data_IF_608225692257
#
_entry.id   IF_608225692257
#
_cell.length_a   1.000
_cell.length_b   1.000
_cell.length_c   1.000
_cell.angle_alpha   90.00
_cell.angle_beta   90.00
_cell.angle_gamma   90.00
#
_symmetry.space_group_name_H-M   'P 1'
#
loop_
_entity.id
_entity.type
_entity.pdbx_description
1 polymer ?
#
# COMPACT_ATOMS: atom_id res chain seq x y z
N UNK A 1 0.12 28.12 1.02
CA UNK A 1 -1.23 27.88 1.78
C UNK A 1 -1.80 26.79 1.32
N UNK A 2 -2.20 25.52 2.21
CA UNK A 2 -1.85 24.87 3.09
C UNK A 2 -2.41 23.52 3.20
N UNK A 3 -1.50 22.67 3.08
CA UNK A 3 -1.68 20.90 2.63
C UNK A 3 -2.45 20.54 4.65
N UNK A 4 -3.28 20.56 4.85
CA UNK A 4 -3.98 19.99 5.73
C UNK A 4 -3.86 18.50 5.88
N UNK A 5 -3.03 17.97 5.58
CA UNK A 5 -2.59 16.05 5.84
C UNK A 5 -2.67 15.88 6.84
N UNK A 6 -2.79 16.55 7.86
CA UNK A 6 -2.83 16.36 10.00
C UNK A 6 -3.96 15.45 10.17
N UNK A 7 -5.53 15.27 9.61
CA UNK A 7 -6.23 14.08 10.07
C UNK A 7 -6.02 12.81 9.92
N UNK A 8 -5.23 12.12 9.40
CA UNK A 8 -5.08 10.23 9.39
C UNK A 8 -3.99 9.92 10.27
N UNK A 9 -3.05 10.15 10.76
CA UNK A 9 -2.05 9.82 11.68
C UNK A 9 -2.73 9.61 13.17
N UNK A 10 -3.45 10.17 13.57
CA UNK A 10 -3.90 10.01 15.43
C UNK A 10 -4.48 8.61 15.66
N UNK A 11 -5.22 7.83 14.84
CA UNK A 11 -5.25 6.76 15.17
C UNK A 11 -4.50 5.17 14.89
N UNK A 12 -3.68 5.35 15.12
CA UNK A 12 -3.23 3.90 14.90
C UNK A 12 -2.67 3.45 16.19
N UNK A 13 -3.79 2.66 16.66
CA UNK A 13 -4.03 1.53 17.29
C UNK A 13 -4.18 -0.04 16.47
N UNK A 14 -2.81 -0.41 16.37
CA UNK A 14 -2.51 -1.99 16.67
C UNK A 14 -3.40 -2.51 15.60
N UNK A 15 -4.24 -2.00 13.99
CA UNK A 15 -4.95 -2.36 13.76
C UNK A 15 -4.56 -2.65 12.13
N UNK A 16 -4.86 -3.54 10.93
CA UNK A 16 -4.38 -4.07 10.15
C UNK A 16 -5.29 -2.95 8.88
N UNK A 17 -3.98 -1.97 8.23
CA UNK A 17 -4.76 -0.93 7.34
C UNK A 17 -4.59 -1.66 5.39
N UNK A 18 -5.60 -1.16 5.11
CA UNK A 18 -5.80 -1.70 3.87
C UNK A 18 -6.05 -0.59 2.48
N UNK A 19 -4.87 -0.39 1.67
CA UNK A 19 -5.39 1.01 0.85
C UNK A 19 -4.67 0.62 -0.35
N UNK A 20 -5.72 0.81 -1.17
CA UNK A 20 -5.56 1.03 -2.84
C UNK A 20 -5.43 2.45 -3.26
N UNK A 21 -3.89 2.65 -3.93
CA UNK A 21 -3.04 3.35 -4.38
C UNK A 21 -3.39 3.70 -5.53
N UNK A 22 -3.33 4.64 -6.17
CA UNK A 22 -3.18 4.93 -8.34
C UNK A 22 -2.31 6.16 -7.86
N UNK A 23 -0.65 5.49 -7.94
CA UNK A 23 0.39 6.80 -8.76
C UNK A 23 0.60 6.84 -9.58
N UNK A 24 0.96 8.09 -9.65
CA UNK A 24 1.14 8.51 -11.59
C UNK A 24 2.71 8.55 -11.55
N UNK A 25 2.99 7.28 -12.26
CA UNK A 25 4.73 6.86 -12.25
C UNK A 25 4.68 7.51 -14.11
N UNK A 26 5.90 8.29 -13.70
CA UNK A 26 6.62 9.35 -15.28
C UNK A 26 7.40 7.90 -15.64
N UNK A 27 7.50 7.62 -16.90
CA UNK A 27 8.60 6.89 -17.16
C UNK A 27 9.84 7.60 -17.63
N UNK A 28 10.82 7.21 -17.74
CA UNK A 28 12.37 7.66 -18.46
C UNK A 28 12.07 8.69 -19.67
N UNK A 29 10.91 7.41 -20.74
CA UNK A 29 10.91 7.31 -22.09
C UNK A 29 9.40 8.54 -22.36
N UNK A 30 9.36 9.03 -21.49
CA UNK A 30 8.03 10.08 -21.32
C UNK A 30 6.62 9.56 -21.19
N UNK A 31 6.28 8.46 -21.26
CA UNK A 31 5.43 7.64 -21.09
C UNK A 31 4.77 7.80 -19.28
N UNK A 32 3.71 8.34 -19.18
CA UNK A 32 3.06 8.17 -17.70
C UNK A 32 1.68 7.03 -17.71
N UNK A 33 2.38 6.32 -16.36
CA UNK A 33 1.18 4.88 -15.90
C UNK A 33 0.86 5.45 -14.92
N UNK A 34 -0.31 4.63 -15.13
CA UNK A 34 -1.23 5.03 -13.52
C UNK A 34 -1.47 3.36 -12.91
N UNK A 35 -0.28 2.73 -12.20
CA UNK A 35 -0.24 0.94 -11.65
C UNK A 35 -0.95 1.53 -10.32
N UNK A 36 -2.44 0.76 -10.36
CA UNK A 36 -2.84 0.54 -9.49
C UNK A 36 -1.82 -0.39 -7.79
N UNK A 37 -1.71 0.20 -7.12
CA UNK A 37 -1.10 -0.78 -6.11
C UNK A 37 -1.62 -1.02 -5.13
N UNK A 38 -2.27 -1.92 -4.58
CA UNK A 38 -2.06 -2.72 -3.67
C UNK A 38 -1.39 -2.58 -2.43
N UNK A 39 -1.27 -1.87 -1.01
CA UNK A 39 -0.42 -1.44 -0.05
C UNK A 39 -1.57 -2.09 1.11
N UNK A 40 -0.80 -3.06 1.88
CA UNK A 40 -1.17 -3.54 2.93
C UNK A 40 -0.08 -3.29 4.44
N UNK A 41 -0.60 -2.53 5.42
CA UNK A 41 -0.09 -2.10 6.28
C UNK A 41 0.01 -3.45 7.22
N UNK A 42 0.65 -4.21 8.27
CA UNK A 42 0.60 -5.10 9.11
C UNK A 42 1.50 -4.92 10.18
N UNK A 43 1.28 -3.83 11.30
CA UNK A 43 1.93 -3.21 12.24
C UNK A 43 2.63 -5.12 12.98
N UNK A 44 3.75 -5.05 13.76
CA UNK A 44 4.44 -5.76 14.11
C UNK A 44 3.94 -6.12 15.60
N UNK A 45 3.04 -7.11 16.13
CA UNK A 45 2.52 -7.16 17.12
C UNK A 45 1.05 -7.63 16.71
N UNK A 46 0.23 -7.48 15.85
CA UNK A 46 -0.62 -8.24 15.16
C UNK A 46 -1.14 -8.90 15.80
N UNK A 47 -2.88 -9.37 16.58
CA UNK A 47 -2.94 -10.79 16.76
C UNK A 47 -2.91 -11.96 15.28
N UNK A 48 -1.95 -12.83 15.80
CA UNK A 48 -2.41 -14.26 14.81
C UNK A 48 -3.60 -13.83 14.12
N UNK A 49 -4.66 -14.14 14.72
CA UNK A 49 -6.27 -14.63 14.47
C UNK A 49 -6.64 -13.54 13.34
N UNK A 50 -6.42 -12.31 13.08
CA UNK A 50 -6.40 -10.76 12.82
C UNK A 50 -5.22 -11.25 11.02
N UNK A 51 -4.05 -11.33 11.46
CA UNK A 51 -3.56 -11.66 9.91
C UNK A 51 -4.12 -13.22 9.24
N UNK A 52 -4.52 -14.00 10.06
CA UNK A 52 -4.71 -15.46 9.22
C UNK A 52 -6.53 -14.60 8.36
N UNK A 53 -7.07 -13.94 9.06
CA UNK A 53 -8.54 -13.65 8.76
C UNK A 53 -8.29 -12.64 7.51
N UNK A 54 -7.08 -12.07 7.64
CA UNK A 54 -6.91 -11.21 6.81
C UNK A 54 -6.18 -11.97 5.46
N UNK A 55 -4.99 -12.88 5.57
CA UNK A 55 -4.48 -13.45 4.93
C UNK A 55 -5.28 -14.02 3.74
N UNK A 56 -6.27 -14.86 4.21
CA UNK A 56 -7.21 -15.18 3.50
C UNK A 56 -8.06 -14.28 2.69
N UNK A 57 -8.67 -13.68 3.29
CA UNK A 57 -9.48 -12.14 2.46
C UNK A 57 -8.07 -11.46 1.64
N UNK A 58 -7.55 -11.27 1.68
CA UNK A 58 -6.22 -11.05 0.51
C UNK A 58 -6.12 -10.90 -0.85
N UNK A 59 -5.87 -12.69 -1.14
CA UNK A 59 -5.50 -13.22 -2.10
C UNK A 59 -6.96 -13.16 -2.67
N UNK A 60 -8.36 -13.46 -2.32
CA UNK A 60 -9.65 -13.07 -2.98
C UNK A 60 -9.89 -11.63 -3.51
N UNK A 61 -10.00 -10.25 -2.40
CA UNK A 61 -9.25 -9.07 -2.98
C UNK A 61 -8.25 -8.45 -4.07
N UNK A 62 -7.25 -9.17 -4.23
CA UNK A 62 -6.40 -9.19 -5.19
C UNK A 62 -6.91 -9.90 -6.29
N UNK A 63 -7.81 -10.68 -6.61
CA UNK A 63 -8.12 -11.69 -7.53
C UNK A 63 -9.10 -10.87 -7.87
N UNK A 64 -10.01 -10.51 -6.95
CA UNK A 64 -11.34 -9.59 -7.84
C UNK A 64 -10.98 -8.14 -8.38
N UNK A 65 -10.19 -7.67 -7.82
CA UNK A 65 -9.86 -6.20 -8.11
C UNK A 65 -8.45 -6.83 -9.12
N UNK A 66 -8.19 -7.76 -9.57
CA UNK A 66 -7.30 -7.92 -10.55
C UNK A 66 -5.78 -6.76 -10.33
N UNK A 67 -5.62 -6.66 -9.18
CA UNK A 67 -4.63 -5.90 -8.77
C UNK A 67 -3.10 -6.78 -9.07
N UNK A 68 -2.59 -6.11 -9.95
CA UNK A 68 -1.34 -6.85 -9.95
C UNK A 68 -0.03 -6.58 -8.95
N UNK A 69 0.24 -5.35 -8.66
CA UNK A 69 0.97 -5.21 -7.71
C UNK A 69 0.89 -4.87 -6.36
N UNK A 70 1.19 -5.53 -5.45
CA UNK A 70 1.02 -6.23 -4.47
C UNK A 70 1.63 -6.11 -3.11
N UNK A 71 1.79 -4.52 -2.73
CA UNK A 71 2.65 -4.51 -1.83
C UNK A 71 2.64 -4.60 -0.24
N UNK A 72 3.58 -5.01 1.25
CA UNK A 72 3.16 -5.43 2.18
C UNK A 72 4.31 -4.42 2.92
N UNK A 73 4.37 -3.61 3.71
CA UNK A 73 4.94 -3.23 4.74
C UNK A 73 4.77 -3.39 6.16
N UNK A 74 5.58 -3.57 7.05
CA UNK A 74 5.25 -3.70 8.81
C UNK A 74 4.98 -2.32 9.13
N UNK A 75 5.28 -1.25 8.57
CA UNK A 75 5.51 -0.05 9.63
C UNK A 75 4.60 1.03 8.34
N UNK A 76 4.06 1.65 8.88
CA UNK A 76 3.48 3.12 7.97
C UNK A 76 4.34 4.28 7.73
N UNK A 77 5.85 4.19 8.21
CA UNK A 77 7.05 5.28 8.09
C UNK A 77 7.80 4.82 6.88
N UNK A 78 7.61 3.26 6.61
CA UNK A 78 8.15 2.89 5.52
C UNK A 78 7.27 3.33 4.12
N UNK A 79 6.18 3.52 4.04
CA UNK A 79 5.09 4.32 3.06
C UNK A 79 5.77 5.20 2.86
N UNK A 80 6.66 5.46 2.02
CA UNK A 80 7.45 6.49 1.19
C UNK A 80 6.94 6.79 0.27
N UNK A 81 6.89 8.17 -0.97
CA UNK A 81 6.69 7.86 -2.42
C UNK A 81 8.59 7.37 -3.07
N UNK A 82 9.62 7.39 -2.41
CA UNK A 82 10.49 6.99 -2.50
C UNK A 82 10.55 5.45 -3.05
N UNK A 83 9.88 4.73 -1.70
CA UNK A 83 9.90 3.05 -1.42
C UNK A 83 8.72 3.06 -2.69
N UNK A 84 7.69 3.27 -2.96
CA UNK A 84 6.94 3.14 -3.74
C UNK A 84 7.22 3.35 -4.96
N UNK A 85 8.00 4.20 -5.61
CA UNK A 85 8.89 4.26 -6.45
C UNK A 85 10.31 3.10 -7.44
N UNK A 86 10.60 2.71 -6.08
CA UNK A 86 11.78 1.37 -5.86
C UNK A 86 10.78 0.61 -5.99
N UNK A 87 9.67 0.09 -5.37
CA UNK A 87 8.97 -0.95 -5.77
C UNK A 87 8.25 -1.11 -7.13
N UNK A 88 7.91 -0.24 -7.89
CA UNK A 88 7.37 -0.01 -8.90
C UNK A 88 8.41 0.09 -10.56
N UNK A 89 9.82 0.58 -9.87
CA UNK A 89 11.18 0.55 -10.70
C UNK A 89 10.84 -1.46 -11.06
N UNK A 90 10.60 -1.94 -10.11
CA UNK A 90 11.09 -4.08 -10.62
C UNK A 90 9.91 -3.97 -11.32
N UNK A 91 9.05 -3.30 -11.77
CA UNK A 91 8.42 -4.12 -12.65
C UNK A 91 8.00 -3.18 -14.46
N UNK A 92 9.10 -2.17 -14.12
CA UNK A 92 8.82 -1.57 -15.46
C UNK A 92 9.92 -2.04 -16.78
#
# INVERSE_FOLDING_TARGET
>A
MGFTGSAFLYECGLKLKKTIYSYKYAHTDGRVSYPLCFIFCSPVGCKPEQQMMYAGSKNRLVQIAELTKVFETRTTDDLSEEWLKEKLAFFT
#
